data_IF_286452437486
#
_entry.id   IF_286452437486
#
_cell.length_a   1.000
_cell.length_b   1.000
_cell.length_c   1.000
_cell.angle_alpha   90.00
_cell.angle_beta   90.00
_cell.angle_gamma   90.00
#
_symmetry.space_group_name_H-M   'P 1'
#
loop_
_entity.id
_entity.type
_entity.pdbx_description
1 polymer ?
#
# COMPACT_ATOMS: atom_id res chain seq x y z
N UNK A 1 3.47 -16.63 34.36
CA UNK A 1 4.84 -15.56 33.37
C UNK A 1 5.86 -16.21 32.67
N UNK A 2 5.70 -16.13 31.42
CA UNK A 2 6.74 -16.47 30.67
C UNK A 2 7.85 -15.17 30.53
N UNK A 3 9.24 -15.74 30.50
CA UNK A 3 10.16 -14.97 30.72
C UNK A 3 10.74 -14.57 28.94
N UNK A 4 10.03 -13.44 28.50
CA UNK A 4 10.56 -12.72 27.58
C UNK A 4 12.08 -13.55 26.75
N UNK A 5 12.24 -13.38 25.56
CA UNK A 5 13.65 -14.17 25.25
C UNK A 5 14.33 -13.02 25.88
N UNK A 6 15.57 -12.51 26.53
CA UNK A 6 16.56 -11.98 26.38
C UNK A 6 17.07 -11.42 24.80
N UNK A 7 16.81 -12.03 23.43
CA UNK A 7 16.49 -11.97 21.98
C UNK A 7 15.29 -10.45 21.79
N UNK A 8 14.38 -10.99 22.18
CA UNK A 8 12.99 -10.18 22.17
C UNK A 8 13.29 -8.71 22.72
N UNK A 9 13.92 -8.66 23.93
CA UNK A 9 14.04 -7.65 24.90
C UNK A 9 15.19 -6.66 24.61
N UNK A 10 16.01 -6.74 23.85
CA UNK A 10 17.28 -6.36 23.09
C UNK A 10 16.67 -5.81 21.79
N UNK A 11 16.03 -6.64 21.12
CA UNK A 11 14.92 -6.15 19.76
C UNK A 11 14.20 -5.26 19.89
N UNK A 12 13.54 -5.25 21.17
CA UNK A 12 12.44 -4.17 21.57
C UNK A 12 13.22 -2.91 21.69
N UNK A 13 14.30 -2.73 22.86
CA UNK A 13 14.98 -1.29 23.34
C UNK A 13 15.54 -0.96 21.72
N UNK A 14 16.16 -1.84 20.67
CA UNK A 14 16.41 -1.36 19.91
C UNK A 14 15.51 -0.68 18.75
N UNK A 15 14.17 -1.00 18.89
CA UNK A 15 13.08 0.03 18.13
C UNK A 15 12.31 0.67 18.96
N UNK A 16 12.36 0.94 20.09
CA UNK A 16 12.71 2.32 20.98
C UNK A 16 13.07 2.90 20.77
N UNK A 17 14.43 3.05 20.02
CA UNK A 17 15.51 3.99 20.36
C UNK A 17 15.17 4.50 18.54
N UNK A 18 14.77 3.47 17.58
CA UNK A 18 14.79 3.94 16.10
C UNK A 18 13.77 4.37 16.28
N UNK A 19 12.27 4.36 17.36
CA UNK A 19 11.44 4.64 16.35
C UNK A 19 10.82 5.97 16.00
N UNK A 20 11.23 7.07 16.58
CA UNK A 20 11.45 8.32 16.54
C UNK A 20 11.92 8.83 15.06
N UNK A 21 12.78 8.75 14.66
CA UNK A 21 14.03 8.57 13.80
C UNK A 21 13.64 8.12 12.73
N UNK A 22 12.65 6.80 12.71
CA UNK A 22 12.30 5.91 11.54
C UNK A 22 11.18 6.80 11.49
N UNK A 23 10.01 7.11 11.92
CA UNK A 23 8.68 7.63 11.58
C UNK A 23 9.12 9.67 11.05
N UNK A 24 10.41 9.79 11.73
CA UNK A 24 10.57 11.43 11.21
C UNK A 24 10.88 11.04 9.66
N UNK A 25 12.06 9.87 9.65
CA UNK A 25 12.41 9.71 8.03
C UNK A 25 11.14 9.33 7.13
N UNK A 26 10.33 8.68 7.14
CA UNK A 26 8.98 7.87 6.67
C UNK A 26 7.94 9.41 6.61
N UNK A 27 7.98 10.23 7.47
CA UNK A 27 7.52 11.71 7.18
C UNK A 27 8.13 12.84 6.37
N UNK A 28 9.21 12.18 6.09
CA UNK A 28 10.26 13.52 5.17
C UNK A 28 10.36 12.77 3.91
N UNK A 29 10.36 10.95 3.30
CA UNK A 29 10.40 10.31 2.45
C UNK A 29 9.08 10.00 2.06
N UNK A 30 7.93 9.77 2.88
CA UNK A 30 6.43 9.22 2.23
C UNK A 30 7.15 8.05 1.18
N UNK A 31 7.65 6.92 1.55
CA UNK A 31 7.62 5.95 0.85
C UNK A 31 6.41 5.17 0.71
N UNK A 32 5.39 5.32 1.49
CA UNK A 32 4.17 4.59 1.46
C UNK A 32 3.25 5.61 0.67
N UNK A 33 3.28 6.69 -0.07
CA UNK A 33 2.76 6.96 -1.05
C UNK A 33 3.12 6.90 -2.53
N UNK A 34 4.44 6.30 -2.93
CA UNK A 34 4.79 5.87 -4.14
C UNK A 34 4.11 5.08 -4.95
N UNK A 35 3.85 5.41 -6.04
CA UNK A 35 2.68 4.48 -6.89
C UNK A 35 3.24 3.78 -7.72
N UNK A 36 4.97 3.46 -7.67
CA UNK A 36 5.34 2.43 -8.20
C UNK A 36 5.75 1.36 -6.84
N UNK A 37 5.77 0.02 -6.75
CA UNK A 37 6.64 -1.12 -6.18
C UNK A 37 8.11 -0.55 -6.08
N UNK A 38 8.63 -0.40 -7.11
CA UNK A 38 10.08 -0.43 -7.25
C UNK A 38 10.47 0.81 -6.09
N UNK A 39 9.91 1.83 -6.11
CA UNK A 39 10.12 3.23 -5.85
C UNK A 39 9.58 2.91 -4.05
N UNK A 40 8.73 2.34 -3.85
CA UNK A 40 8.59 2.26 -2.29
C UNK A 40 9.64 1.09 -1.83
N UNK A 41 10.38 0.10 -2.49
CA UNK A 41 11.25 -0.64 -2.01
C UNK A 41 12.45 -0.14 -2.10
N UNK A 42 13.03 0.59 -3.12
CA UNK A 42 14.29 1.80 -3.38
C UNK A 42 14.12 2.81 -1.64
N UNK A 43 13.00 3.32 -1.61
CA UNK A 43 13.17 4.40 -0.71
C UNK A 43 12.94 3.67 1.11
N UNK A 44 12.52 2.84 1.28
CA UNK A 44 12.65 1.82 2.04
C UNK A 44 13.99 1.32 2.51
N UNK A 45 14.86 1.32 1.66
CA UNK A 45 16.08 0.77 1.72
C UNK A 45 16.92 2.07 1.72
N UNK A 46 16.45 3.54 1.45
CA UNK A 46 17.52 4.34 1.55
C UNK A 46 17.02 4.47 3.23
N UNK A 47 16.10 4.73 4.16
CA UNK A 47 15.69 5.13 5.20
C UNK A 47 16.37 3.81 6.05
N UNK A 48 16.59 2.95 5.55
CA UNK A 48 17.55 1.75 6.21
C UNK A 48 18.79 2.07 6.53
N UNK A 49 19.57 2.65 5.28
CA UNK A 49 20.84 2.63 5.26
C UNK A 49 20.35 4.43 5.93
N UNK A 50 19.52 5.28 6.16
CA UNK A 50 20.10 6.77 7.17
C UNK A 50 20.18 6.10 8.55
N UNK A 51 19.06 4.71 8.49
CA UNK A 51 19.08 4.60 9.80
C UNK A 51 20.44 3.98 10.77
N UNK A 52 20.60 2.92 9.69
CA UNK A 52 21.88 2.63 10.24
C UNK A 52 23.41 3.24 10.29
N UNK A 53 23.14 4.74 9.15
CA UNK A 53 24.36 5.66 9.30
C UNK A 53 23.93 6.23 10.39
N UNK A 54 23.25 6.32 11.01
CA UNK A 54 23.23 7.05 12.60
C UNK A 54 23.45 6.37 13.27
N UNK A 55 22.58 5.17 13.46
CA UNK A 55 23.78 4.34 14.85
C UNK A 55 24.91 4.28 14.64
N UNK A 56 25.39 4.19 13.34
CA UNK A 56 26.87 4.34 13.50
C UNK A 56 28.15 5.47 13.88
N UNK A 57 27.30 6.67 13.64
CA UNK A 57 27.84 7.92 13.68
C UNK A 57 27.57 8.19 15.54
N UNK A 58 26.52 7.56 16.14
CA UNK A 58 26.29 7.41 17.79
C UNK A 58 27.15 6.56 17.75
N UNK A 59 27.39 5.52 18.00
CA UNK A 59 28.28 4.32 18.14
C UNK A 59 29.66 4.74 18.20
N UNK A 60 29.97 5.60 16.78
CA UNK A 60 31.33 6.43 16.81
C UNK A 60 31.46 7.14 17.73
N UNK A 61 30.62 8.05 17.84
CA UNK A 61 30.91 8.86 19.15
C UNK A 61 30.65 8.46 20.60
N UNK A 62 30.24 7.53 21.14
CA UNK A 62 30.13 6.74 22.13
C UNK A 62 31.91 6.12 22.14
N UNK A 63 32.09 5.75 21.20
CA UNK A 63 33.46 4.95 20.99
C UNK A 63 34.46 5.78 21.19
N UNK A 64 34.65 7.14 20.88
CA UNK A 64 35.54 8.53 20.79
C UNK A 64 35.70 8.40 22.19
N UNK A 65 34.47 8.02 23.33
CA UNK A 65 34.79 8.29 24.71
C UNK A 65 34.83 6.98 25.69
N UNK A 66 34.64 5.68 24.91
CA UNK A 66 35.05 4.23 25.45
C UNK A 66 35.26 3.40 24.39
N UNK A 67 36.35 2.62 24.58
CA UNK A 67 36.39 1.43 24.10
C UNK A 67 35.57 1.21 22.35
N UNK A 68 36.57 1.10 21.47
CA UNK A 68 36.32 0.45 20.27
C UNK A 68 35.47 -0.83 19.67
N UNK A 69 35.19 -1.48 21.00
CA UNK A 69 34.35 -3.33 20.54
C UNK A 69 32.73 -2.91 20.50
N UNK A 70 32.04 -2.12 20.13
CA UNK A 70 30.39 -2.22 20.07
C UNK A 70 30.06 -2.31 18.85
N UNK A 71 31.00 -1.72 17.56
CA UNK A 71 30.88 -1.24 16.43
C UNK A 71 30.39 -2.74 15.31
N UNK A 72 31.20 -4.31 15.74
CA UNK A 72 30.16 -4.78 14.58
C UNK A 72 29.68 -5.70 15.27
N UNK A 73 28.60 -5.02 16.32
CA UNK A 73 27.00 -5.52 17.01
C UNK A 73 26.53 -5.32 16.31
N UNK A 74 26.30 -4.05 15.39
CA UNK A 74 25.18 -3.35 15.50
C UNK A 74 24.49 -3.85 14.30
N UNK A 75 23.10 -4.49 14.32
CA UNK A 75 22.19 -5.21 13.61
C UNK A 75 22.17 -4.07 12.64
N UNK A 76 22.49 -4.55 11.13
CA UNK A 76 22.47 -3.82 9.75
C UNK A 76 20.70 -3.87 9.82
N UNK A 77 19.74 -2.81 9.80
CA UNK A 77 18.65 -3.12 9.36
C UNK A 77 18.67 -2.93 7.61
N UNK A 78 17.33 -3.42 7.35
CA UNK A 78 17.38 -3.44 5.94
C UNK A 78 15.90 -2.98 5.69
N UNK A 79 15.59 -2.41 4.47
CA UNK A 79 14.35 -1.57 4.46
C UNK A 79 12.92 -2.76 4.39
N UNK A 80 13.25 -4.16 4.22
CA UNK A 80 11.84 -4.62 4.34
C UNK A 80 11.60 -5.30 5.69
N UNK A 81 12.45 -4.95 6.31
CA UNK A 81 12.38 -4.56 7.89
C UNK A 81 11.90 -3.82 8.66
N UNK A 82 12.02 -2.66 8.53
CA UNK A 82 11.87 -1.38 8.61
C UNK A 82 10.64 -1.25 8.23
N UNK A 83 9.98 -1.59 7.02
CA UNK A 83 8.67 -1.16 6.10
C UNK A 83 7.64 -2.40 7.69
N UNK A 84 8.28 -3.52 7.96
CA UNK A 84 7.44 -4.51 8.99
C UNK A 84 7.36 -3.09 10.04
N UNK A 85 7.97 -3.04 10.40
CA UNK A 85 8.48 -2.44 11.91
C UNK A 85 7.47 -0.96 11.85
N UNK A 86 7.21 -0.51 10.50
CA UNK A 86 6.36 0.98 10.38
C UNK A 86 5.16 0.74 10.12
N UNK A 87 4.94 -0.31 9.70
CA UNK A 87 3.55 -1.18 9.29
C UNK A 87 2.86 -1.60 10.86
N UNK A 88 3.66 -2.21 11.85
CA UNK A 88 3.23 -2.55 13.12
C UNK A 88 2.91 -1.40 14.07
N UNK A 89 3.65 -0.35 14.14
CA UNK A 89 3.51 0.85 14.72
C UNK A 89 2.66 1.56 14.49
N UNK A 90 2.34 1.83 12.94
CA UNK A 90 0.77 2.65 12.42
C UNK A 90 -0.31 1.70 12.80
N UNK A 91 -0.16 0.64 12.79
CA UNK A 91 -1.28 -0.59 12.96
C UNK A 91 -2.16 -0.47 14.15
N UNK A 92 -0.91 -0.22 15.35
CA UNK A 92 -1.16 -0.02 16.63
C UNK A 92 -1.72 1.47 16.92
N UNK A 93 -1.19 2.59 15.79
CA UNK A 93 -1.42 3.54 16.05
C UNK A 93 -3.37 4.11 15.80
N UNK A 94 -3.51 3.39 14.84
CA UNK A 94 -4.45 3.35 14.01
C UNK A 94 -5.73 2.73 14.90
N UNK A 95 -5.51 1.64 15.58
CA UNK A 95 -6.57 1.34 16.55
C UNK A 95 -6.25 2.37 17.76
N UNK A 96 -5.23 2.64 18.39
CA UNK A 96 -5.43 3.61 19.61
C UNK A 96 -5.83 5.11 19.34
N UNK A 97 -5.81 5.48 17.74
CA UNK A 97 -6.89 6.75 17.66
C UNK A 97 -8.01 6.32 17.41
N UNK A 98 -8.91 5.44 16.76
CA UNK A 98 -10.44 4.86 16.79
C UNK A 98 -10.90 4.70 18.07
N UNK A 99 -10.45 4.42 19.13
CA UNK A 99 -10.63 4.40 20.58
C UNK A 99 -10.26 5.33 21.27
N UNK A 100 -9.16 6.60 20.92
CA UNK A 100 -9.36 7.93 21.27
C UNK A 100 -10.49 8.64 20.70
N UNK A 101 -10.84 8.79 19.56
CA UNK A 101 -11.92 9.34 18.71
C UNK A 101 -13.34 9.32 19.35
N UNK A 102 -13.20 7.72 19.17
CA UNK A 102 -14.83 7.21 19.57
C UNK A 102 -15.07 7.46 21.16
N UNK A 103 -14.21 7.89 22.46
CA UNK A 103 -14.44 7.84 23.58
C UNK A 103 -14.57 9.90 23.59
N UNK A 104 -13.59 10.55 22.69
CA UNK A 104 -13.72 12.05 23.01
C UNK A 104 -14.67 12.58 21.94
N UNK A 105 -15.15 12.06 21.40
CA UNK A 105 -16.26 12.67 20.09
C UNK A 105 -18.12 12.41 20.29
N UNK A 106 -18.38 13.76 20.98
CA UNK A 106 -19.89 13.43 21.20
C UNK A 106 -20.23 13.35 19.45
N UNK A 107 -21.37 12.85 19.40
CA UNK A 107 -21.79 12.35 18.23
C UNK A 107 -22.00 13.10 17.19
N UNK A 108 -22.21 14.48 17.50
CA UNK A 108 -22.17 15.62 16.42
C UNK A 108 -21.56 16.31 15.56
N UNK A 109 -20.15 16.19 15.98
CA UNK A 109 -18.82 16.67 15.15
C UNK A 109 -18.87 15.73 14.04
N UNK A 110 -19.31 16.24 12.58
CA UNK A 110 -19.01 15.75 11.53
C UNK A 110 -17.06 15.64 11.90
N UNK A 111 -16.72 14.40 11.27
CA UNK A 111 -15.73 13.97 10.88
C UNK A 111 -14.56 15.36 9.58
N UNK A 112 -14.00 16.16 9.90
CA UNK A 112 -13.20 16.73 9.16
C UNK A 112 -12.33 16.45 9.76
N UNK A 113 -11.56 15.99 8.77
CA UNK A 113 -10.09 14.99 8.06
C UNK A 113 -9.27 15.75 8.10
N UNK A 114 -8.98 17.23 8.30
CA UNK A 114 -8.11 18.23 8.22
C UNK A 114 -8.17 19.27 9.31
N UNK A 115 -8.68 18.64 10.43
CA UNK A 115 -8.57 19.47 11.67
C UNK A 115 -7.69 19.45 12.55
N UNK A 116 -6.74 20.28 13.10
CA UNK A 116 -5.41 20.13 14.11
C UNK A 116 -6.23 19.29 15.13
N UNK A 117 -7.23 19.27 15.89
CA UNK A 117 -7.52 18.93 16.55
C UNK A 117 -6.94 17.17 16.77
N UNK A 118 -7.09 16.22 15.65
CA UNK A 118 -6.76 14.68 16.38
C UNK A 118 -4.93 14.97 16.40
N UNK A 119 -4.01 16.17 16.63
CA UNK A 119 -3.10 16.05 16.89
C UNK A 119 -3.14 16.53 18.09
N UNK A 120 -3.96 17.21 18.91
CA UNK A 120 -3.96 17.20 20.20
C UNK A 120 -4.59 16.26 21.16
N UNK A 121 -4.80 15.03 20.28
CA UNK A 121 -5.20 13.79 21.06
C UNK A 121 -4.02 12.94 21.82
N UNK A 122 -2.79 13.54 21.54
CA UNK A 122 -1.55 12.65 21.60
C UNK A 122 -0.84 13.79 21.90
N UNK A 123 0.02 13.20 23.09
CA UNK A 123 0.89 14.11 23.62
C UNK A 123 2.58 13.86 23.63
N UNK A 124 2.63 12.25 22.47
CA UNK A 124 3.63 12.04 22.54
C UNK A 124 3.70 12.55 21.02
N UNK A 125 5.33 13.06 20.58
CA UNK A 125 5.62 13.31 19.48
C UNK A 125 5.26 12.71 18.49
N UNK A 126 6.10 11.19 18.58
CA UNK A 126 5.93 10.61 17.94
C UNK A 126 4.91 9.97 17.17
N UNK A 127 3.77 10.04 18.04
CA UNK A 127 2.39 9.78 17.83
C UNK A 127 1.66 11.19 17.08
N UNK A 128 1.60 12.23 17.17
CA UNK A 128 1.85 13.39 16.26
C UNK A 128 2.27 13.15 14.66
N UNK A 129 3.54 12.58 14.32
CA UNK A 129 3.89 12.57 13.62
C UNK A 129 2.96 11.69 12.52
N UNK A 130 2.83 10.38 13.03
CA UNK A 130 1.84 9.19 12.87
C UNK A 130 0.08 10.19 12.32
N UNK A 131 -0.37 10.51 13.34
CA UNK A 131 -1.29 11.45 12.87
C UNK A 131 -1.18 12.21 11.44
N UNK A 132 -0.27 12.90 11.96
CA UNK A 132 0.12 13.76 10.32
C UNK A 132 0.45 12.53 9.23
N UNK A 133 0.92 11.74 9.15
CA UNK A 133 1.16 10.73 8.15
C UNK A 133 -0.37 9.94 8.35
N UNK A 134 -1.57 9.81 9.02
CA UNK A 134 -2.53 9.52 8.62
C UNK A 134 -3.63 10.28 8.11
N UNK A 135 -3.34 11.54 8.26
CA UNK A 135 -4.27 12.69 7.85
C UNK A 135 -4.02 12.67 6.00
N UNK A 136 -2.50 13.24 5.73
CA UNK A 136 -2.38 12.98 4.58
C UNK A 136 -2.76 11.49 3.91
N UNK A 137 -2.92 10.51 4.35
CA UNK A 137 -3.23 9.10 3.79
C UNK A 137 -4.69 9.51 3.25
N UNK A 138 -5.67 10.00 4.51
CA UNK A 138 -6.94 10.55 4.16
C UNK A 138 -6.99 11.00 2.90
N UNK A 139 -6.22 12.14 3.09
CA UNK A 139 -6.43 13.06 1.68
C UNK A 139 -5.94 13.22 0.58
N UNK A 140 -5.36 11.41 0.75
CA UNK A 140 -5.07 10.97 -0.84
C UNK A 140 -6.22 10.46 -1.59
N UNK A 141 -6.95 9.89 -0.58
CA UNK A 141 -7.87 8.88 -0.99
C UNK A 141 -8.82 9.72 -1.06
N UNK A 142 -9.29 10.63 -0.64
CA UNK A 142 -10.43 11.85 -0.60
C UNK A 142 -9.86 12.78 -1.96
N UNK A 143 -8.82 13.20 -2.38
CA UNK A 143 -8.90 13.79 -3.81
C UNK A 143 -8.96 12.64 -4.70
N UNK A 144 -8.70 11.26 -4.58
CA UNK A 144 -8.45 10.36 -5.66
C UNK A 144 -9.88 10.24 -5.96
N UNK A 145 -10.91 10.05 -5.08
CA UNK A 145 -12.69 10.19 -5.03
C UNK A 145 -12.81 10.65 -5.46
N UNK A 146 -12.65 12.51 -5.29
CA UNK A 146 -13.11 13.48 -6.31
C UNK A 146 -12.94 13.20 -7.47
N UNK A 147 -11.71 13.14 -8.14
CA UNK A 147 -11.32 12.87 -9.57
C UNK A 147 -12.04 11.83 -10.22
N UNK A 148 -12.32 10.53 -9.40
CA UNK A 148 -13.13 9.82 -10.02
C UNK A 148 -14.57 10.07 -10.10
N UNK A 149 -15.06 11.01 -9.24
CA UNK A 149 -16.54 11.56 -9.67
C UNK A 149 -16.44 12.70 -10.63
N UNK A 150 -15.30 13.19 -10.65
CA UNK A 150 -15.43 13.86 -11.80
C UNK A 150 -15.00 12.95 -13.16
N UNK A 151 -14.31 12.50 -13.08
CA UNK A 151 -14.12 11.35 -15.02
C UNK A 151 -15.56 10.95 -14.47
N UNK A 152 -16.53 10.72 -13.70
CA UNK A 152 -17.58 9.91 -13.51
C UNK A 152 -18.64 11.05 -14.64
N UNK A 153 -18.61 12.15 -14.11
CA UNK A 153 -19.27 13.40 -14.45
C UNK A 153 -19.12 13.55 -15.70
N UNK A 154 -17.76 13.61 -16.21
CA UNK A 154 -17.61 13.80 -17.86
C UNK A 154 -17.76 13.07 -18.26
N UNK A 155 -17.99 11.44 -18.05
CA UNK A 155 -18.23 10.29 -18.94
C UNK A 155 -20.01 10.25 -19.34
N UNK A 156 -20.70 11.21 -18.15
CA UNK A 156 -22.52 11.13 -18.24
C UNK A 156 -22.76 12.49 -19.31
N UNK A 157 -21.49 13.63 -18.94
CA UNK A 157 -21.41 14.64 -20.01
C UNK A 157 -21.58 13.95 -20.99
N UNK A 158 -20.34 13.64 -21.35
CA UNK A 158 -19.91 13.03 -22.55
C UNK A 158 -21.03 11.97 -23.24
N UNK A 159 -21.87 10.94 -22.68
CA UNK A 159 -23.13 10.47 -23.25
C UNK A 159 -24.29 11.15 -23.18
N UNK A 160 -24.19 12.11 -22.83
CA UNK A 160 -25.71 12.88 -22.52
C UNK A 160 -25.43 13.79 -23.31
N UNK A 161 -25.08 14.40 -23.66
CA UNK A 161 -24.42 15.90 -24.73
C UNK A 161 -25.38 16.06 -26.03
N UNK A 162 -24.80 14.39 -27.22
CA UNK A 162 -25.89 13.74 -28.13
C UNK A 162 -27.08 14.36 -28.11
N UNK A 163 -27.82 14.22 -26.85
CA UNK A 163 -29.20 14.52 -27.14
C UNK A 163 -29.97 15.89 -26.68
N UNK A 164 -28.75 16.60 -26.52
CA UNK A 164 -29.04 18.29 -26.45
C UNK A 164 -29.46 19.13 -27.67
N UNK A 165 -28.29 18.53 -28.48
CA UNK A 165 -28.07 19.61 -29.32
C UNK A 165 -28.90 19.86 -30.50
N UNK A 166 -29.96 18.80 -30.62
CA UNK A 166 -30.46 19.13 -31.90
C UNK A 166 -31.99 18.55 -31.71
N UNK A 167 -32.53 19.74 -31.27
CA UNK A 167 -33.63 19.96 -30.77
C UNK A 167 -35.02 20.51 -32.43
N UNK A 168 -33.84 20.74 -33.00
CA UNK A 168 -34.61 20.61 -34.90
C UNK A 168 -34.47 19.84 -35.74
N UNK A 169 -34.53 18.56 -35.25
CA UNK A 169 -35.03 17.78 -37.04
C UNK A 169 -35.92 16.30 -36.36
N UNK A 170 -37.14 16.53 -36.50
CA UNK A 170 -37.82 15.29 -36.58
C UNK A 170 -37.36 14.82 -37.97
N UNK A 171 -36.61 13.47 -38.19
CA UNK A 171 -36.31 12.80 -39.09
C UNK A 171 -34.69 12.08 -38.74
N UNK A 172 -34.89 11.99 -37.82
CA UNK A 172 -33.53 10.47 -37.46
C UNK A 172 -33.46 9.42 -36.50
N UNK A 173 -34.62 8.82 -36.60
CA UNK A 173 -35.39 7.47 -35.62
C UNK A 173 -34.36 6.31 -36.74
N UNK A 174 -33.52 6.45 -38.25
CA UNK A 174 -33.54 5.09 -38.53
C UNK A 174 -31.54 4.68 -38.32
N UNK A 175 -31.23 6.53 -38.22
CA UNK A 175 -29.57 6.31 -38.26
C UNK A 175 -29.03 6.21 -36.59
N UNK A 176 -29.61 6.55 -35.31
CA UNK A 176 -29.68 6.10 -34.03
C UNK A 176 -29.34 4.59 -33.69
N UNK A 177 -30.47 4.12 -34.00
CA UNK A 177 -30.71 2.68 -34.60
C UNK A 177 -29.61 1.68 -34.98
N UNK A 178 -28.84 2.31 -36.28
CA UNK A 178 -28.08 1.81 -37.00
C UNK A 178 -26.45 2.14 -36.15
N UNK A 179 -26.67 3.24 -35.75
CA UNK A 179 -24.93 3.19 -35.04
C UNK A 179 -24.73 2.65 -33.17
N UNK A 180 -26.17 2.65 -32.62
CA UNK A 180 -26.10 1.21 -31.47
C UNK A 180 -26.16 -0.14 -31.50
N UNK A 181 -26.96 -0.56 -33.29
CA UNK A 181 -26.16 -1.71 -33.65
C UNK A 181 -24.94 -2.02 -33.70
N UNK A 182 -24.10 -1.19 -34.55
CA UNK A 182 -22.46 -0.52 -34.85
C UNK A 182 -21.68 -1.13 -33.60
N UNK A 183 -22.28 -0.42 -32.39
CA UNK A 183 -21.42 -0.31 -31.19
C UNK A 183 -21.92 -1.59 -30.50
N UNK A 184 -22.75 -2.33 -30.26
CA UNK A 184 -23.25 -3.29 -29.94
C UNK A 184 -22.34 -4.87 -30.37
N UNK A 185 -22.00 -4.59 -31.78
CA UNK A 185 -21.38 -5.35 -32.21
C UNK A 185 -19.97 -5.69 -32.09
N UNK A 186 -19.83 -3.69 -32.14
CA UNK A 186 -18.52 -3.71 -31.56
C UNK A 186 -17.62 -4.15 -30.06
N UNK A 187 -18.29 -3.76 -29.12
CA UNK A 187 -18.73 -4.62 -28.25
C UNK A 187 -18.51 -6.16 -27.74
N UNK A 188 -19.15 -6.50 -28.46
CA UNK A 188 -19.74 -8.35 -28.65
C UNK A 188 -18.16 -8.23 -29.32
N UNK A 189 -17.17 -7.77 -30.12
CA UNK A 189 -16.30 -8.51 -30.80
C UNK A 189 -15.35 -8.28 -30.23
N UNK A 190 -15.07 -7.59 -28.81
CA UNK A 190 -14.24 -6.96 -28.03
C UNK A 190 -14.29 -8.06 -27.08
N UNK A 191 -15.30 -8.59 -26.55
CA UNK A 191 -15.77 -9.47 -25.63
C UNK A 191 -15.27 -11.01 -25.91
N UNK A 192 -15.60 -11.01 -27.21
CA UNK A 192 -14.99 -12.39 -27.99
C UNK A 192 -13.45 -12.62 -28.22
N UNK A 193 -12.92 -11.54 -28.13
CA UNK A 193 -11.23 -11.03 -27.89
C UNK A 193 -11.11 -11.33 -26.89
N UNK A 194 -11.20 -10.83 -25.86
CA UNK A 194 -10.81 -11.45 -24.70
C UNK A 194 -11.50 -12.51 -23.83
N UNK A 195 -12.55 -13.31 -23.96
CA UNK A 195 -13.11 -14.70 -24.16
C UNK A 195 -11.35 -15.06 -24.67
N UNK A 196 -11.61 -15.20 -25.76
CA UNK A 196 -10.84 -16.44 -27.04
C UNK A 196 -9.32 -15.97 -26.05
N UNK A 197 -9.04 -15.22 -25.37
CA UNK A 197 -7.50 -14.99 -24.91
C UNK A 197 -7.83 -15.49 -23.70
N UNK A 198 -8.95 -15.64 -22.74
CA UNK A 198 -8.72 -16.26 -21.31
C UNK A 198 -8.92 -17.45 -21.77
N UNK A 199 -9.43 -18.31 -22.07
CA UNK A 199 -9.61 -19.53 -23.14
C UNK A 199 -8.84 -20.27 -23.19
N UNK A 200 -7.22 -19.44 -24.04
CA UNK A 200 -6.24 -19.81 -24.41
C UNK A 200 -5.33 -19.60 -23.40
N UNK A 201 -5.10 -18.65 -22.56
CA UNK A 201 -4.37 -18.82 -21.17
C UNK A 201 -4.92 -20.40 -20.27
N UNK A 202 -5.86 -20.15 -19.96
CA UNK A 202 -6.58 -21.18 -19.31
C UNK A 202 -6.19 -23.11 -20.07
N UNK A 203 -6.00 -22.91 -20.98
CA UNK A 203 -5.71 -24.12 -21.76
C UNK A 203 -4.12 -24.57 -21.86
N UNK A 204 -3.57 -23.08 -21.84
CA UNK A 204 -1.81 -23.38 -21.76
C UNK A 204 -1.53 -23.81 -20.15
N UNK A 205 -2.30 -23.07 -18.92
CA UNK A 205 -2.06 -23.73 -17.60
C UNK A 205 -2.31 -24.47 -17.30
N UNK A 206 -3.46 -25.55 -17.97
CA UNK A 206 -4.40 -26.88 -17.92
C UNK A 206 -2.75 -27.25 -18.40
N UNK A 207 -1.87 -27.17 -19.69
CA UNK A 207 -1.45 -28.09 -20.02
C UNK A 207 -0.29 -28.15 -19.47
N UNK A 208 0.57 -26.89 -18.58
CA UNK A 208 1.37 -26.59 -17.71
C UNK A 208 1.27 -27.64 -16.57
N UNK A 209 -0.01 -27.90 -15.79
CA UNK A 209 -0.88 -28.46 -14.99
C UNK A 209 -0.40 -30.13 -15.05
N UNK A 210 -0.87 -30.73 -16.00
CA UNK A 210 -0.95 -31.77 -16.63
C UNK A 210 0.70 -32.40 -16.45
N UNK A 211 1.68 -31.49 -17.22
CA UNK A 211 3.14 -32.05 -17.64
C UNK A 211 3.37 -31.97 -16.31
N UNK A 212 3.22 -31.08 -14.94
CA UNK A 212 3.87 -31.06 -13.79
C UNK A 212 3.26 -32.29 -12.79
N UNK A 213 2.07 -32.54 -13.02
CA UNK A 213 1.32 -33.86 -12.64
C UNK A 213 2.13 -35.40 -13.33
N UNK A 214 2.25 -34.93 -14.90
CA UNK A 214 3.03 -35.88 -15.32
C UNK A 214 4.59 -36.15 -14.65
N UNK A 215 5.59 -35.21 -14.33
CA UNK A 215 6.51 -34.99 -13.94
C UNK A 215 6.61 -35.38 -12.39
N UNK A 216 5.74 -35.16 -11.21
CA UNK A 216 5.61 -35.79 -10.41
C UNK A 216 4.94 -36.77 -10.02
N UNK A 217 4.08 -37.79 -11.47
CA UNK A 217 4.41 -39.16 -10.94
C UNK A 217 5.58 -39.48 -11.25
N UNK A 218 6.33 -39.18 -12.44
CA UNK A 218 7.76 -39.67 -12.98
C UNK A 218 8.56 -39.79 -11.31
N UNK A 219 8.16 -38.64 -10.60
CA UNK A 219 9.19 -38.66 -9.58
C UNK A 219 9.02 -39.71 -7.91
N UNK A 220 7.53 -39.33 -8.34
CA UNK A 220 7.13 -40.48 -7.24
C UNK A 220 7.71 -41.92 -7.84
N UNK A 221 7.55 -42.56 -9.00
CA UNK A 221 8.07 -43.72 -9.72
C UNK A 221 9.20 -43.82 -9.19
N UNK A 222 10.40 -43.00 -9.70
CA UNK A 222 11.82 -43.14 -9.80
C UNK A 222 12.37 -43.25 -7.94
N UNK A 223 11.24 -42.75 -6.77
CA UNK A 223 11.36 -43.02 -5.52
C UNK A 223 10.79 -44.06 -5.09
N UNK A 224 9.95 -44.67 -5.62
CA UNK A 224 9.49 -45.56 -5.17
C UNK A 224 10.09 -46.77 -5.74
N UNK A 225 10.80 -46.75 -6.70
CA UNK A 225 11.86 -47.90 -7.99
C UNK A 225 13.16 -48.01 -7.26
N UNK A 226 13.37 -46.85 -5.73
CA UNK A 226 15.18 -46.77 -5.52
C UNK A 226 15.21 -47.52 -3.90
N UNK A 227 14.02 -48.49 -3.81
CA UNK A 227 13.98 -49.69 -2.71
C UNK A 227 14.35 -51.36 -2.97
#
# INVERSE_FOLDING_TARGET
MFKKSFYKETQENIVEEIKEDLVRLVLTHLPHLQLSKVRQDDLWEFIAIKLNNRLLKDALNETLSSKFSKVDELPTLNGPFIKTLYDKLFKDFKKRLVFKVNNNTSPLIEFNYGSNRTMDLFDEPVEKMLCKLYDMESQSIELLSKISLENLEETYRTELTPDFEDSSKYHENDKAAKKRLSIDTEKDDIYKQQLQKQVASVMKLEAENKRLLALNQQLLEDMGSTR
#
